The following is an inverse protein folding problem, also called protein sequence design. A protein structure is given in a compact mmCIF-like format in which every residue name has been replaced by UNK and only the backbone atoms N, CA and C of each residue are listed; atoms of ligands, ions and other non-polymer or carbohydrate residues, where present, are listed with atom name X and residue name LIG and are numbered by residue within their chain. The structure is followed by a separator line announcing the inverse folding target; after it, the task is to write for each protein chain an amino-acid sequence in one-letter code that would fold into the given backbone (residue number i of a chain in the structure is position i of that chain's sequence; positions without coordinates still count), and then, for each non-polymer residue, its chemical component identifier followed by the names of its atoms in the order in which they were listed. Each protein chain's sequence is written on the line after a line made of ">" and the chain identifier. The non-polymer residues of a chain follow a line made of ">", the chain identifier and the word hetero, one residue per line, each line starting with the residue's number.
data_IF_727814116609
#
_entry.id   IF_727814116609
#
_cell.length_a   1.000
_cell.length_b   1.000
_cell.length_c   1.000
_cell.angle_alpha   90.00
_cell.angle_beta   90.00
_cell.angle_gamma   90.00
#
_symmetry.space_group_name_H-M   'P 1'
#
loop_
_entity.id
_entity.type
_entity.pdbx_description
1 polymer ?
#
# COMPACT_ATOMS: atom_id res chain seq x y z
N UNK A 1 -3.88 -17.21 29.96
CA UNK A 1 -3.78 -18.12 28.62
C UNK A 1 -4.46 -17.46 28.01
N UNK A 2 -4.01 -16.20 27.08
CA UNK A 2 -5.64 -15.32 26.20
C UNK A 2 -6.08 -16.88 25.37
N UNK A 3 -6.92 -16.78 25.26
CA UNK A 3 -7.39 -17.95 24.01
C UNK A 3 -8.04 -16.90 23.10
N UNK A 4 -6.91 -17.52 22.11
CA UNK A 4 -7.58 -17.04 20.57
C UNK A 4 -9.05 -17.21 20.06
N UNK A 5 -9.71 -16.21 20.28
CA UNK A 5 -10.91 -15.90 19.81
C UNK A 5 -11.09 -16.43 18.24
N UNK A 6 -11.47 -17.61 17.62
CA UNK A 6 -11.98 -17.95 16.46
C UNK A 6 -13.23 -17.14 15.60
N UNK A 7 -13.36 -16.77 14.87
CA UNK A 7 -14.95 -16.29 14.55
C UNK A 7 -15.32 -17.33 13.47
N UNK A 8 -16.76 -17.71 13.51
CA UNK A 8 -17.36 -18.67 13.06
C UNK A 8 -17.61 -18.34 11.53
N UNK A 9 -17.01 -18.51 10.40
CA UNK A 9 -17.18 -17.83 9.24
C UNK A 9 -18.93 -17.74 8.45
N UNK A 10 -19.26 -18.75 8.94
CA UNK A 10 -20.68 -19.02 8.56
C UNK A 10 -21.80 -17.96 8.89
N UNK A 11 -21.05 -17.17 10.25
CA UNK A 11 -22.05 -16.19 11.04
C UNK A 11 -21.54 -14.96 10.18
N UNK A 12 -20.51 -14.74 9.58
CA UNK A 12 -19.71 -13.35 9.14
C UNK A 12 -20.71 -13.04 7.35
N UNK A 13 -20.58 -11.46 7.94
CA UNK A 13 -21.00 -11.28 6.63
C UNK A 13 -19.94 -9.99 6.54
N UNK A 14 -19.15 -9.53 5.81
CA UNK A 14 -18.47 -8.26 5.63
C UNK A 14 -19.52 -7.44 4.27
N UNK A 15 -19.48 -6.23 4.43
CA UNK A 15 -20.14 -5.20 3.64
C UNK A 15 -19.18 -3.68 3.48
N UNK A 16 -19.11 -3.30 2.56
CA UNK A 16 -18.01 -2.15 2.72
C UNK A 16 -19.18 -1.13 2.75
N UNK A 17 -19.19 0.11 3.67
CA UNK A 17 -20.42 1.08 3.25
C UNK A 17 -19.10 2.36 3.74
N UNK A 18 -19.46 3.44 2.86
CA UNK A 18 -18.81 4.79 3.16
C UNK A 18 -16.91 4.54 3.16
N UNK A 19 -16.21 3.91 1.74
CA UNK A 19 -15.31 2.86 2.18
C UNK A 19 -14.62 2.31 3.47
N UNK A 20 -15.51 2.55 4.36
CA UNK A 20 -15.06 1.51 5.26
C UNK A 20 -15.53 -0.07 5.43
N UNK A 21 -14.92 -1.20 6.22
CA UNK A 21 -15.83 -2.07 5.88
C UNK A 21 -16.06 -2.30 7.15
N UNK A 22 -17.45 -3.53 7.54
CA UNK A 22 -18.02 -3.47 8.35
C UNK A 22 -18.59 -4.87 8.40
N UNK A 23 -18.21 -5.51 9.26
CA UNK A 23 -18.72 -6.97 10.05
C UNK A 23 -19.68 -6.86 10.44
N UNK A 24 -21.20 -7.83 9.56
CA UNK A 24 -21.94 -8.65 10.33
C UNK A 24 -22.28 -9.48 10.84
N UNK A 25 -22.84 -9.59 12.21
CA UNK A 25 -22.55 -11.28 13.21
C UNK A 25 -23.34 -11.02 13.83
N UNK A 26 -24.15 -12.23 14.36
CA UNK A 26 -25.43 -11.98 15.64
C UNK A 26 -26.33 -10.93 15.35
N UNK A 27 -26.68 -10.36 14.49
CA UNK A 27 -27.45 -9.13 14.09
C UNK A 27 -26.80 -7.91 14.81
N UNK A 28 -25.73 -8.02 14.91
CA UNK A 28 -24.81 -6.95 15.46
C UNK A 28 -23.83 -6.38 13.48
N UNK A 29 -23.54 -5.15 13.77
CA UNK A 29 -23.14 -4.08 12.68
C UNK A 29 -21.72 -3.73 13.63
N UNK A 30 -20.14 -4.30 13.28
CA UNK A 30 -19.38 -3.79 14.08
C UNK A 30 -18.66 -3.08 12.39
N UNK A 31 -18.25 -1.71 12.69
CA UNK A 31 -16.87 -1.28 11.90
C UNK A 31 -15.72 -1.61 12.21
N UNK A 32 -15.03 -2.20 11.50
CA UNK A 32 -13.99 -2.85 11.24
C UNK A 32 -12.73 -1.73 10.47
N UNK A 33 -11.62 -1.85 11.08
CA UNK A 33 -10.23 -1.56 10.84
C UNK A 33 -9.50 -2.34 9.91
N UNK A 34 -8.54 -1.93 8.88
CA UNK A 34 -8.30 -2.61 7.61
C UNK A 34 -7.75 -4.04 8.47
N UNK A 35 -7.76 -5.31 7.90
CA UNK A 35 -7.77 -6.36 8.35
C UNK A 35 -5.96 -6.52 8.06
N UNK A 36 -5.80 -7.29 9.19
CA UNK A 36 -4.18 -7.48 9.04
C UNK A 36 -4.04 -9.24 9.09
N UNK A 37 -2.76 -9.55 8.26
CA UNK A 37 -2.46 -11.16 8.71
C UNK A 37 -2.10 -11.54 9.87
N UNK A 38 -1.99 -12.37 10.47
CA UNK A 38 -1.72 -12.99 11.84
C UNK A 38 -0.30 -14.10 10.96
N UNK A 39 0.99 -14.52 12.39
CA UNK A 39 1.33 -15.21 11.54
C UNK A 39 0.64 -16.83 11.86
N UNK A 40 1.49 -17.41 11.00
CA UNK A 40 2.63 -17.34 9.81
C UNK A 40 2.57 -16.75 8.39
N UNK A 41 3.35 -15.80 7.94
CA UNK A 41 2.91 -14.56 6.74
C UNK A 41 3.01 -16.13 5.33
N UNK A 42 3.60 -17.12 5.40
CA UNK A 42 3.82 -18.70 4.25
C UNK A 42 2.05 -18.66 3.84
N UNK A 43 1.40 -18.69 4.84
CA UNK A 43 -0.18 -18.74 4.44
C UNK A 43 -0.54 -17.21 4.51
N UNK A 44 -0.73 -16.10 3.60
CA UNK A 44 -1.70 -14.72 3.54
C UNK A 44 -2.91 -14.78 3.84
N UNK A 45 -3.56 -15.96 2.95
CA UNK A 45 -4.66 -16.04 3.26
C UNK A 45 -5.74 -16.35 4.55
N UNK A 46 -4.43 -17.11 5.53
CA UNK A 46 -5.57 -17.78 6.67
C UNK A 46 -4.73 -16.93 7.95
N UNK A 47 -5.62 -17.30 9.37
CA UNK A 47 -5.38 -16.26 10.24
C UNK A 47 -5.32 -14.50 9.85
N UNK A 48 -6.51 -14.03 9.86
CA UNK A 48 -7.07 -12.82 9.47
C UNK A 48 -7.22 -12.39 10.59
N UNK A 49 -6.63 -11.32 11.54
CA UNK A 49 -6.82 -10.60 12.39
C UNK A 49 -7.67 -9.34 12.34
N UNK A 50 -8.86 -9.56 12.96
CA UNK A 50 -10.15 -8.68 12.78
C UNK A 50 -10.49 -7.31 14.41
N UNK A 51 -10.01 -6.23 13.88
CA UNK A 51 -10.12 -5.17 15.08
C UNK A 51 -11.40 -4.41 14.47
N UNK A 52 -11.78 -3.57 15.59
CA UNK A 52 -13.13 -3.13 15.58
C UNK A 52 -12.20 -1.61 15.80
N UNK A 53 -12.87 -0.22 14.73
CA UNK A 53 -12.73 0.64 15.05
C UNK A 53 -11.78 1.44 15.94
N UNK A 54 -12.12 0.96 17.27
CA UNK A 54 -11.30 1.31 18.89
C UNK A 54 -9.82 0.49 18.56
N UNK A 55 -9.09 -0.46 17.50
CA UNK A 55 -8.53 -0.98 17.77
C UNK A 55 -8.82 -2.47 18.43
N UNK A 56 -9.67 -2.87 19.17
CA UNK A 56 -9.85 -4.00 20.30
C UNK A 56 -10.18 -5.09 19.03
N UNK A 57 -9.54 -5.80 19.56
CA UNK A 57 -9.50 -7.59 18.56
C UNK A 57 -10.57 -8.25 19.16
N UNK A 58 -11.95 -8.20 17.66
CA UNK A 58 -12.46 -8.87 17.25
C UNK A 58 -12.14 -10.02 17.55
N UNK A 59 -11.51 -10.71 16.94
CA UNK A 59 -10.99 -11.87 16.96
C UNK A 59 -10.19 -12.36 15.66
N UNK A 60 -10.34 -13.84 15.10
CA UNK A 60 -9.63 -14.27 14.08
C UNK A 60 -10.13 -15.30 12.99
N UNK A 61 -10.18 -14.65 11.87
CA UNK A 61 -10.60 -15.89 11.17
C UNK A 61 -9.62 -16.85 10.72
N UNK A 62 -10.00 -18.01 10.31
CA UNK A 62 -8.84 -19.10 10.37
C UNK A 62 -8.67 -18.78 8.94
N UNK A 63 -9.09 -19.00 7.66
CA UNK A 63 -8.88 -18.93 6.45
C UNK A 63 -10.43 -18.10 5.50
N UNK A 64 -9.66 -17.42 4.58
CA UNK A 64 -10.34 -16.67 3.76
C UNK A 64 -11.63 -17.20 3.05
N UNK A 65 -11.22 -18.55 2.72
CA UNK A 65 -11.81 -19.19 1.91
C UNK A 65 -13.38 -20.07 2.35
N UNK A 66 -13.34 -20.01 3.73
CA UNK A 66 -14.49 -20.79 4.39
C UNK A 66 -15.64 -19.11 4.26
N UNK A 67 -15.41 -18.29 3.64
CA UNK A 67 -16.68 -16.73 4.19
C UNK A 67 -17.62 -17.39 3.07
N UNK A 68 -18.76 -16.62 2.97
CA UNK A 68 -19.38 -16.68 1.18
C UNK A 68 -18.05 -15.99 0.48
N UNK A 69 -18.33 -16.33 -0.82
CA UNK A 69 -18.03 -15.47 -2.17
C UNK A 69 -17.83 -13.89 -1.94
N UNK A 70 -18.68 -13.40 -1.76
CA UNK A 70 -18.76 -11.77 -1.58
C UNK A 70 -17.60 -11.27 -0.27
N UNK A 71 -18.09 -11.57 0.79
CA UNK A 71 -17.39 -11.60 2.52
C UNK A 71 -16.18 -11.78 1.73
N UNK A 72 -15.48 -12.74 0.88
CA UNK A 72 -14.41 -13.21 1.11
C UNK A 72 -13.69 -12.21 -0.04
N UNK A 73 -14.44 -11.75 -1.61
CA UNK A 73 -13.35 -10.83 -1.92
C UNK A 73 -13.21 -9.52 -1.72
N UNK A 74 -14.65 -9.11 -1.04
CA UNK A 74 -14.39 -7.82 0.20
C UNK A 74 -12.98 -7.32 1.20
N UNK A 75 -12.79 -8.92 2.09
CA UNK A 75 -11.66 -8.91 3.02
C UNK A 75 -10.01 -9.28 2.18
N UNK A 76 -10.32 -10.05 0.81
CA UNK A 76 -9.18 -10.26 0.11
C UNK A 76 -8.58 -8.65 -0.34
N UNK A 77 -9.48 -7.76 -0.61
CA UNK A 77 -9.44 -6.86 -1.45
C UNK A 77 -9.07 -5.76 -0.47
N UNK A 78 -9.68 -5.57 0.79
CA UNK A 78 -9.27 -4.86 1.71
C UNK A 78 -7.41 -5.26 2.41
N UNK A 79 -7.27 -6.38 2.13
CA UNK A 79 -5.67 -7.18 2.26
C UNK A 79 -4.73 -6.87 0.97
N UNK A 80 -5.45 -6.63 0.65
CA UNK A 80 -4.63 -6.51 -1.24
C UNK A 80 -4.15 -5.00 -0.70
N UNK A 81 -5.11 -4.08 -0.60
CA UNK A 81 -4.92 -2.49 -0.42
C UNK A 81 -4.29 -2.25 0.98
N UNK A 82 -4.43 -3.18 1.89
CA UNK A 82 -3.89 -2.73 3.28
C UNK A 82 -2.06 -3.18 3.11
N UNK A 83 -1.86 -4.63 1.95
CA UNK A 83 -0.56 -4.99 1.96
C UNK A 83 0.03 -4.77 0.74
N UNK A 84 0.19 -3.40 -0.06
CA UNK A 84 0.24 -2.93 -1.17
C UNK A 84 1.32 -2.08 -0.97
N UNK A 85 2.20 -2.63 -1.76
CA UNK A 85 3.75 -1.76 -2.02
C UNK A 85 3.67 -0.72 -3.32
N UNK A 86 4.53 0.55 -2.85
CA UNK A 86 4.13 1.42 -3.48
C UNK A 86 5.65 1.22 -4.71
N UNK A 87 6.07 1.00 -6.04
CA UNK A 87 7.09 1.14 -6.50
C UNK A 87 7.90 2.30 -6.06
N UNK A 88 9.02 2.24 -5.53
CA UNK A 88 10.25 3.61 -5.71
C UNK A 88 11.05 3.53 -7.29
N UNK A 89 10.96 4.28 -7.84
CA UNK A 89 11.31 4.35 -9.19
C UNK A 89 12.81 5.01 -9.29
N UNK A 90 12.89 6.10 -8.18
CA UNK A 90 13.77 7.14 -8.00
C UNK A 90 14.29 7.29 -6.46
N UNK A 91 15.30 7.60 -5.76
CA UNK A 91 14.99 8.51 -4.77
C UNK A 91 15.76 9.56 -4.90
N UNK A 92 14.83 10.81 -4.67
CA UNK A 92 15.79 12.29 -5.13
C UNK A 92 16.36 12.91 -3.73
N UNK A 93 15.79 12.71 -2.54
CA UNK A 93 16.04 13.22 -1.49
C UNK A 93 15.83 12.16 -0.40
N UNK A 94 16.92 12.40 0.48
CA UNK A 94 16.81 11.55 2.06
C UNK A 94 17.43 12.87 3.51
N UNK A 95 16.13 13.05 3.91
CA UNK A 95 16.69 13.99 5.29
C UNK A 95 16.37 13.65 6.39
N UNK A 96 16.91 13.70 7.64
CA UNK A 96 16.78 13.53 9.13
C UNK A 96 16.34 14.87 9.24
N UNK A 97 14.97 14.79 9.77
CA UNK A 97 14.20 16.39 10.17
C UNK A 97 14.91 16.40 11.41
N UNK A 98 15.25 17.55 11.97
CA UNK A 98 16.12 17.86 13.26
C UNK A 98 14.56 17.98 14.46
N UNK A 99 13.86 18.06 14.45
CA UNK A 99 13.04 18.53 15.37
C UNK A 99 12.11 17.61 15.45
N UNK A 100 11.51 16.41 14.75
CA UNK A 100 10.86 15.16 15.19
C UNK A 100 12.00 13.98 15.30
N UNK A 101 12.86 13.83 14.43
CA UNK A 101 13.96 13.18 13.75
C UNK A 101 13.75 11.77 13.18
N UNK A 102 11.94 12.51 12.56
CA UNK A 102 11.73 11.55 11.72
C UNK A 102 12.38 11.97 10.26
N UNK A 103 12.73 10.35 9.20
CA UNK A 103 13.47 10.94 8.29
C UNK A 103 12.30 11.10 6.83
N UNK A 104 12.91 12.15 6.04
CA UNK A 104 11.65 12.52 4.93
C UNK A 104 12.55 11.73 3.62
N UNK A 105 11.90 11.55 3.43
CA UNK A 105 11.91 10.58 1.68
C UNK A 105 11.14 11.23 0.70
N UNK A 106 12.12 11.59 -0.07
CA UNK A 106 11.31 12.16 -1.32
C UNK A 106 11.63 11.03 -3.00
N UNK A 107 10.43 10.90 -3.12
CA UNK A 107 11.37 9.80 -3.92
C UNK A 107 10.18 9.75 -5.50
N UNK A 108 10.31 9.39 -6.91
CA UNK A 108 9.54 9.44 -7.85
C UNK A 108 9.18 7.71 -7.78
N UNK A 109 7.64 7.82 -7.92
CA UNK A 109 7.10 6.48 -7.41
C UNK A 109 6.52 6.41 -8.91
N UNK A 110 5.78 4.79 -9.05
CA UNK A 110 4.90 4.54 -10.12
C UNK A 110 3.70 5.05 -9.69
N UNK A 111 2.89 5.43 -10.36
CA UNK A 111 1.09 5.96 -9.80
C UNK A 111 0.27 4.76 -10.19
N UNK A 112 -0.42 4.31 -9.56
CA UNK A 112 -1.59 3.11 -9.44
C UNK A 112 -2.88 3.48 -9.69
N UNK A 113 -3.40 3.48 -10.54
CA UNK A 113 -4.96 3.51 -10.68
C UNK A 113 -5.23 4.98 -9.60
N UNK A 114 -6.61 4.51 -9.02
CA UNK A 114 -7.32 6.18 -8.38
C UNK A 114 -5.96 7.22 -8.17
N UNK A 115 -4.64 6.80 -8.03
CA UNK A 115 -4.01 7.97 -7.48
C UNK A 115 -3.51 9.19 -8.59
N UNK A 116 -4.03 8.97 -9.68
CA UNK A 116 -4.46 10.33 -10.71
C UNK A 116 -5.40 11.39 -9.69
N UNK A 117 -4.72 12.04 -8.85
CA UNK A 117 -5.43 13.02 -8.57
C UNK A 117 -5.11 14.35 -9.79
N UNK A 118 -6.32 14.47 -10.34
CA UNK A 118 -6.44 15.39 -11.36
C UNK A 118 -5.50 16.56 -11.04
N UNK A 119 -4.22 16.59 -12.24
CA UNK A 119 -3.45 17.81 -11.85
C UNK A 119 -3.95 18.97 -11.77
N UNK A 120 -3.90 20.01 -10.74
CA UNK A 120 -4.08 21.75 -10.88
C UNK A 120 -4.63 21.88 -12.36
N UNK A 121 -5.77 22.24 -12.57
CA UNK A 121 -5.97 23.08 -14.32
C UNK A 121 -4.96 23.64 -14.86
N UNK A 122 -3.78 23.98 -14.18
CA UNK A 122 -2.89 25.04 -14.39
C UNK A 122 -1.48 25.11 -15.33
N UNK A 123 -1.13 23.77 -15.96
CA UNK A 123 -0.16 24.25 -16.89
C UNK A 123 -0.86 23.13 -18.31
N UNK A 124 -1.89 23.36 -18.58
CA UNK A 124 -2.16 23.21 -20.51
C UNK A 124 -1.96 24.36 -21.20
N UNK A 125 -0.38 23.88 -21.61
CA UNK A 125 -0.47 25.46 -22.52
C UNK A 125 -0.96 25.12 -23.68
N UNK A 126 -1.97 26.18 -24.64
CA UNK A 126 -2.90 25.68 -25.37
C UNK A 126 -2.17 25.92 -26.86
N UNK A 127 -0.67 25.43 -27.19
CA UNK A 127 0.10 25.47 -28.47
C UNK A 127 0.47 24.37 -28.56
N UNK A 128 -0.43 23.24 -29.47
CA UNK A 128 0.55 22.79 -30.47
C UNK A 128 -0.53 22.16 -31.71
N UNK A 129 -1.67 22.59 -31.78
CA UNK A 129 -2.29 22.72 -33.00
C UNK A 129 -1.26 22.61 -34.09
N UNK A 130 -0.59 21.22 -34.95
CA UNK A 130 0.02 21.54 -36.28
C UNK A 130 0.01 20.05 -36.23
N UNK A 131 -1.00 19.58 -37.33
CA UNK A 131 -0.67 18.76 -38.22
C UNK A 131 0.19 17.43 -38.08
N UNK A 132 -0.31 16.04 -37.88
CA UNK A 132 0.21 15.06 -37.88
C UNK A 132 -1.19 14.17 -39.04
N UNK A 133 -0.35 14.18 -40.30
CA UNK A 133 -0.83 12.75 -41.34
C UNK A 133 -0.84 11.74 -41.01
N UNK A 134 -1.80 11.27 -41.39
CA UNK A 134 -2.18 9.75 -41.03
C UNK A 134 -1.60 8.67 -41.24
N UNK A 135 -0.85 8.28 -40.30
CA UNK A 135 -0.18 6.73 -40.92
C UNK A 135 0.77 6.19 -39.46
N UNK A 136 0.86 5.43 -39.09
CA UNK A 136 1.66 4.36 -37.99
C UNK A 136 0.42 4.19 -36.92
N UNK A 137 0.36 2.71 -37.21
CA UNK A 137 -0.02 2.24 -35.44
C UNK A 137 1.07 1.98 -34.80
N UNK A 138 1.16 2.72 -33.89
CA UNK A 138 1.97 3.39 -32.77
C UNK A 138 1.56 2.13 -31.72
N UNK A 139 2.02 0.86 -31.18
CA UNK A 139 2.40 0.36 -30.26
C UNK A 139 2.34 0.91 -28.94
N UNK A 140 1.82 1.52 -28.88
CA UNK A 140 2.13 2.69 -27.76
C UNK A 140 1.81 1.82 -26.35
N UNK A 141 2.39 1.26 -25.61
CA UNK A 141 2.26 1.02 -24.52
C UNK A 141 2.14 1.93 -23.60
N UNK A 142 1.19 2.17 -22.72
CA UNK A 142 0.90 3.67 -22.24
C UNK A 142 2.19 3.24 -21.09
N UNK A 143 2.93 4.25 -21.31
CA UNK A 143 3.75 4.83 -19.84
C UNK A 143 3.06 4.83 -18.61
N UNK A 144 3.46 4.16 -17.58
CA UNK A 144 2.59 4.18 -16.15
C UNK A 144 3.21 5.78 -15.78
N UNK A 145 1.85 6.03 -15.07
CA UNK A 145 2.08 8.17 -14.95
C UNK A 145 2.94 7.54 -13.73
N UNK A 146 3.62 8.80 -13.58
CA UNK A 146 4.92 8.85 -12.57
C UNK A 146 4.90 10.16 -11.85
N UNK A 147 5.27 10.03 -10.14
CA UNK A 147 4.94 11.50 -9.73
C UNK A 147 6.00 11.67 -8.42
N UNK A 148 6.05 12.91 -7.94
CA UNK A 148 6.92 12.81 -6.80
C UNK A 148 6.36 13.08 -6.07
N UNK A 149 6.46 11.68 -4.41
CA UNK A 149 6.06 11.81 -3.36
C UNK A 149 6.88 11.89 -2.15
N UNK A 150 6.58 12.49 -1.46
CA UNK A 150 7.48 12.95 -0.28
C UNK A 150 6.28 12.03 1.14
N UNK A 151 7.02 11.39 1.70
CA UNK A 151 7.04 10.82 3.41
C UNK A 151 7.79 10.48 4.19
N UNK A 152 7.16 10.09 5.38
CA UNK A 152 7.98 10.37 6.44
C UNK A 152 8.25 8.83 7.25
N UNK A 153 9.56 8.36 7.52
CA UNK A 153 9.45 6.81 8.48
C UNK A 153 10.30 7.21 9.50
N UNK A 154 9.93 6.55 10.93
CA UNK A 154 10.13 6.99 11.68
C UNK A 154 12.16 7.01 12.06
N UNK A 155 12.24 5.91 11.37
CA UNK A 155 13.62 5.16 11.96
C UNK A 155 14.22 4.62 10.84
N UNK A 156 14.99 4.60 11.14
CA UNK A 156 16.01 3.02 10.22
C UNK A 156 15.43 1.83 10.48
N UNK A 157 14.90 1.24 11.32
CA UNK A 157 14.29 0.02 11.18
C UNK A 157 13.11 -0.08 11.00
N UNK A 158 12.41 0.85 9.92
CA UNK A 158 11.58 0.91 8.83
C UNK A 158 11.62 0.05 7.81
N UNK A 159 12.92 1.33 7.29
CA UNK A 159 14.32 -0.04 5.89
C UNK A 159 14.46 -1.29 6.37
N UNK A 160 13.86 -2.19 5.21
CA UNK A 160 13.94 -3.52 5.73
C UNK A 160 14.82 -3.98 4.53
N UNK A 161 16.08 -4.38 4.42
CA UNK A 161 16.83 -4.78 3.92
C UNK A 161 17.11 -6.61 3.65
N UNK A 162 16.24 -7.57 4.23
CA UNK A 162 16.05 -8.78 4.41
C UNK A 162 16.17 -9.51 3.32
N UNK A 163 15.67 -9.07 2.18
CA UNK A 163 15.53 -9.21 0.90
C UNK A 163 16.11 -8.61 -0.03
N UNK A 164 17.79 -8.28 0.10
CA UNK A 164 18.49 -7.69 -0.80
C UNK A 164 18.73 -8.57 -1.72
N UNK A 165 18.92 -7.49 -3.28
CA UNK A 165 18.89 -6.30 -3.66
C UNK A 165 17.01 -5.41 -3.26
N UNK A 166 15.94 -6.16 -2.88
CA UNK A 166 15.04 -5.94 -2.88
C UNK A 166 14.78 -4.91 -1.52
N UNK A 167 14.11 -3.63 -1.40
CA UNK A 167 14.12 -3.29 -0.30
C UNK A 167 13.10 -2.27 0.54
N UNK A 168 12.12 -2.94 1.31
CA UNK A 168 11.13 -2.48 1.62
C UNK A 168 11.14 -1.20 2.25
N UNK A 169 10.38 0.02 2.27
CA UNK A 169 9.90 1.10 3.31
C UNK A 169 8.61 1.27 3.98
N UNK A 170 8.38 1.49 5.35
CA UNK A 170 6.90 1.68 6.45
C UNK A 170 6.99 2.90 6.28
N UNK A 171 5.74 3.82 5.95
CA UNK A 171 6.03 5.24 6.77
C UNK A 171 5.27 5.31 7.86
N UNK A 172 5.04 6.44 8.33
CA UNK A 172 4.44 6.75 10.01
C UNK A 172 2.86 6.52 9.54
N UNK A 173 1.89 6.33 8.51
CA UNK A 173 1.24 5.97 8.28
C UNK A 173 1.03 4.86 7.79
N UNK A 174 1.61 3.81 7.43
CA UNK A 174 1.28 2.13 7.42
C UNK A 174 1.64 2.33 5.75
N UNK A 175 1.85 3.39 4.96
CA UNK A 175 2.01 2.99 3.41
C UNK A 175 3.39 2.62 3.46
N UNK A 176 3.39 1.37 2.45
CA UNK A 176 4.70 0.39 1.92
C UNK A 176 5.07 0.95 1.25
N UNK A 177 6.47 1.13 0.67
CA UNK A 177 6.85 1.98 -0.81
C UNK A 177 8.21 0.26 -0.57
N UNK A 178 8.34 0.50 -2.48
CA UNK A 178 9.37 -0.55 -2.79
C UNK A 178 10.44 -0.71 -3.45
N UNK A 179 11.99 -0.44 -3.32
CA UNK A 179 12.84 -0.49 -4.19
C UNK A 179 12.99 -1.89 -4.59
N UNK A 180 12.73 -2.08 -5.91
CA UNK A 180 12.70 -3.39 -6.50
C UNK A 180 13.99 -3.78 -6.50
N UNK A 181 14.90 -3.13 -7.27
CA UNK A 181 16.54 -3.30 -7.07
C UNK A 181 17.02 -1.97 -6.85
N UNK A 182 18.04 -2.14 -5.88
CA UNK A 182 18.54 -1.26 -5.29
C UNK A 182 20.05 -1.16 -5.93
N UNK A 183 20.72 -1.82 -6.84
CA UNK A 183 21.64 -1.95 -7.50
C UNK A 183 21.71 -1.25 -8.34
N UNK A 184 20.53 -1.53 -9.15
CA UNK A 184 19.70 -0.72 -10.53
C UNK A 184 19.12 0.98 -10.63
N UNK A 185 19.43 1.50 -9.08
CA UNK A 185 19.28 2.83 -8.83
C UNK A 185 20.38 3.77 -9.40
N UNK A 186 19.81 4.72 -10.23
CA UNK A 186 20.99 5.88 -10.55
C UNK A 186 21.76 6.46 -9.39
N UNK A 187 22.88 6.93 -9.78
CA UNK A 187 24.25 7.35 -9.10
C UNK A 187 23.64 8.18 -7.89
N UNK A 188 22.50 9.06 -7.91
CA UNK A 188 22.21 10.00 -6.84
C UNK A 188 21.19 9.54 -6.09
N UNK A 189 20.52 8.52 -6.49
CA UNK A 189 19.41 7.91 -5.35
C UNK A 189 20.36 6.66 -4.73
N UNK A 190 20.92 6.27 -5.40
CA UNK A 190 22.20 5.60 -4.18
C UNK A 190 23.16 6.60 -3.37
N UNK A 191 23.48 7.34 -3.97
CA UNK A 191 24.37 8.25 -2.55
C UNK A 191 23.35 8.94 -1.96
N UNK A 192 22.21 9.62 -1.65
CA UNK A 192 21.40 9.77 -1.11
C UNK A 192 20.59 8.91 -0.22
N UNK A 193 20.88 7.83 -0.40
CA UNK A 193 19.96 6.45 0.37
C UNK A 193 21.26 5.76 0.86
N UNK A 194 22.60 6.06 0.48
CA UNK A 194 23.70 5.19 1.41
C UNK A 194 23.86 4.93 2.64
N UNK A 195 23.07 5.43 3.91
CA UNK A 195 22.86 5.50 4.69
C UNK A 195 22.06 4.06 5.17
N UNK A 196 21.24 4.21 4.70
CA UNK A 196 19.79 2.96 5.08
C UNK A 196 19.84 1.85 4.33
N UNK A 197 20.74 1.79 3.36
CA UNK A 197 21.19 0.67 2.59
C UNK A 197 22.20 0.49 1.29
#
# INVERSE_FOLDING_TARGET
>A
MDTTHFLPPQKMKICRRDGHLILKMDGQKLPLLAPKRALPHTNPDEYILLCDADGTEIGVLRALHELEPDSRELLQNALEESYRTTPILKILDVEREPLSGQIRWRVEVEAFGDDILPLPESKISPLRVLRRSKNERDDFEPETPRHEQTFFIAGAEDVQTARYPQIFLTDVEGNRYEVSDCEALDLNSRRVSQQYF
#
